data_IF_258311838575
#
_entry.id   IF_258311838575
#
_cell.length_a   1.000
_cell.length_b   1.000
_cell.length_c   1.000
_cell.angle_alpha   90.00
_cell.angle_beta   90.00
_cell.angle_gamma   90.00
#
_symmetry.space_group_name_H-M   'P 1'
#
loop_
_entity.id
_entity.type
_entity.pdbx_description
1 polymer ?
#
# COMPACT_ATOMS: atom_id res chain seq x y z
N UNK A 1 0.36 2.93 -12.49
CA UNK A 1 -0.39 1.60 -12.33
C UNK A 1 -0.98 0.79 -11.67
N UNK A 2 -1.60 0.39 -11.98
CA UNK A 2 -2.80 -0.59 -11.28
C UNK A 2 -3.11 -1.98 -11.06
N UNK A 3 -2.89 -2.32 -9.98
CA UNK A 3 -2.95 -4.09 -9.84
C UNK A 3 -4.10 -4.25 -9.68
N UNK A 4 -4.88 -5.62 -10.57
CA UNK A 4 -6.31 -5.88 -10.05
C UNK A 4 -6.18 -7.37 -10.01
N UNK A 5 -7.74 -8.10 -9.82
CA UNK A 5 -7.53 -9.52 -10.02
C UNK A 5 -7.03 -10.13 -11.71
N UNK A 6 -7.48 -8.83 -12.68
CA UNK A 6 -7.35 -9.33 -13.65
C UNK A 6 -6.50 -8.53 -14.69
N UNK A 7 -5.04 -8.45 -13.77
CA UNK A 7 -3.48 -8.24 -14.22
C UNK A 7 -3.37 -7.26 -13.39
N UNK A 8 -2.46 -6.28 -14.23
CA UNK A 8 -1.42 -5.55 -14.03
C UNK A 8 -2.07 -4.41 -15.35
N UNK A 9 -2.43 -3.28 -14.42
CA UNK A 9 -2.72 -2.40 -16.00
C UNK A 9 -1.83 -1.00 -15.90
N UNK A 10 -1.45 -0.04 -16.72
CA UNK A 10 -1.24 0.68 -17.18
C UNK A 10 -2.03 1.74 -17.02
N UNK A 11 -2.41 2.59 -16.79
CA UNK A 11 -3.26 4.40 -17.16
C UNK A 11 -1.88 5.25 -17.71
N UNK A 12 -2.15 6.03 -18.81
CA UNK A 12 -1.48 7.08 -19.23
C UNK A 12 -1.67 8.46 -19.51
N UNK A 13 -2.89 8.68 -18.91
CA UNK A 13 -3.66 10.11 -18.94
C UNK A 13 -4.80 9.58 -20.10
N UNK A 14 -4.88 9.34 -20.99
CA UNK A 14 -5.86 8.94 -21.96
C UNK A 14 -6.75 7.27 -21.64
N UNK A 15 -5.76 6.08 -21.99
CA UNK A 15 -6.22 4.53 -22.25
C UNK A 15 -5.92 3.97 -20.76
N UNK A 16 -6.06 2.95 -21.11
CA UNK A 16 -5.50 1.40 -20.00
C UNK A 16 -5.35 0.82 -20.64
N UNK A 17 -3.70 0.16 -21.07
CA UNK A 17 -3.35 -0.57 -21.25
C UNK A 17 -3.54 -2.18 -20.18
N UNK A 18 -3.84 -2.73 -20.34
CA UNK A 18 -3.68 -4.27 -20.03
C UNK A 18 -2.57 -5.61 -19.96
N UNK A 19 -1.85 -5.89 -18.94
CA UNK A 19 -0.95 -6.98 -19.08
C UNK A 19 -1.65 -7.78 -18.19
N UNK A 20 -2.04 -9.28 -19.05
CA UNK A 20 -2.20 -10.66 -17.90
C UNK A 20 -1.46 -11.81 -18.33
N UNK A 21 -1.81 -12.54 -17.75
CA UNK A 21 -1.69 -14.28 -17.80
C UNK A 21 -1.75 -14.85 -19.30
N UNK A 22 -0.79 -15.05 -20.03
CA UNK A 22 -0.98 -15.99 -21.71
C UNK A 22 -0.22 -16.91 -21.39
N UNK A 23 -0.92 -18.08 -21.76
CA UNK A 23 0.21 -19.17 -21.51
C UNK A 23 0.89 -19.59 -22.23
N UNK A 24 1.02 -18.92 -23.60
CA UNK A 24 1.47 -19.32 -24.67
C UNK A 24 2.79 -18.30 -24.70
N UNK A 25 3.28 -17.30 -23.80
CA UNK A 25 4.15 -16.49 -24.28
C UNK A 25 4.97 -16.44 -22.32
N UNK A 26 6.17 -17.24 -22.56
CA UNK A 26 6.48 -16.93 -21.26
C UNK A 26 7.13 -15.77 -20.59
N UNK A 27 6.83 -14.47 -21.33
CA UNK A 27 7.75 -13.06 -20.91
C UNK A 27 6.00 -12.76 -20.41
N UNK A 28 4.71 -13.31 -20.18
CA UNK A 28 3.74 -12.84 -19.50
C UNK A 28 3.99 -13.17 -18.44
N UNK A 29 2.55 -12.26 -17.44
CA UNK A 29 2.22 -12.29 -16.26
C UNK A 29 1.91 -13.90 -16.27
N UNK A 30 2.60 -14.28 -14.87
CA UNK A 30 2.38 -15.70 -14.49
C UNK A 30 0.77 -16.00 -13.83
N UNK A 31 0.86 -15.13 -13.05
CA UNK A 31 -0.79 -14.72 -12.27
C UNK A 31 -1.95 -13.48 -12.55
N UNK A 32 -2.91 -13.73 -12.62
CA UNK A 32 -3.78 -12.46 -13.28
C UNK A 32 -3.91 -11.67 -11.65
N UNK A 33 -3.95 -12.03 -10.37
CA UNK A 33 -4.13 -11.35 -9.52
C UNK A 33 -3.00 -10.83 -8.75
N UNK A 34 -3.02 -9.41 -9.21
CA UNK A 34 -1.63 -8.97 -8.54
C UNK A 34 -2.04 -7.80 -7.43
N UNK A 35 -1.89 -8.39 -6.25
CA UNK A 35 -2.57 -7.91 -4.26
C UNK A 35 -1.47 -6.71 -3.93
N UNK A 36 0.01 -6.66 -4.63
CA UNK A 36 0.49 -5.15 -4.37
C UNK A 36 1.54 -5.00 -5.66
N UNK A 37 1.87 -3.82 -5.75
CA UNK A 37 2.69 -3.09 -6.60
C UNK A 37 4.18 -2.60 -5.82
N UNK A 38 5.08 -2.33 -6.12
CA UNK A 38 6.42 -1.85 -5.97
C UNK A 38 7.05 -1.40 -6.95
N UNK A 39 8.27 -0.35 -7.03
CA UNK A 39 8.59 0.11 -8.02
C UNK A 39 10.08 0.53 -7.65
N UNK A 40 11.09 0.16 -8.74
CA UNK A 40 12.62 1.22 -8.74
C UNK A 40 12.69 2.56 -9.68
N UNK A 41 13.80 3.29 -9.60
CA UNK A 41 13.79 4.31 -10.27
C UNK A 41 14.49 3.70 -11.73
N UNK A 42 14.78 2.68 -11.55
CA UNK A 42 15.93 2.00 -12.71
C UNK A 42 14.92 1.38 -13.40
N UNK A 43 13.65 1.78 -13.86
CA UNK A 43 12.52 0.86 -14.91
C UNK A 43 12.04 -0.35 -14.67
N UNK A 44 11.67 -0.87 -13.18
CA UNK A 44 11.61 -2.28 -12.81
C UNK A 44 10.48 -2.01 -11.89
N UNK A 45 9.54 -2.50 -12.04
CA UNK A 45 8.13 -2.64 -11.06
C UNK A 45 8.44 -4.19 -10.51
N UNK A 46 8.23 -4.43 -9.41
CA UNK A 46 7.83 -6.19 -8.79
C UNK A 46 6.41 -5.63 -8.20
N UNK A 47 5.92 -6.85 -8.66
CA UNK A 47 4.21 -7.46 -8.42
C UNK A 47 4.45 -8.72 -7.44
N UNK A 48 3.54 -8.17 -6.50
CA UNK A 48 3.28 -9.52 -5.43
C UNK A 48 1.67 -9.86 -5.74
N UNK A 49 2.04 -11.34 -6.51
CA UNK A 49 0.74 -12.21 -6.77
C UNK A 49 0.51 -12.98 -5.90
N UNK A 50 -1.07 -13.69 -6.35
CA UNK A 50 -1.60 -14.77 -5.20
C UNK A 50 -0.48 -15.66 -5.47
N UNK A 51 -0.11 -15.96 -6.05
CA UNK A 51 0.98 -17.71 -6.32
C UNK A 51 2.57 -17.06 -6.53
N UNK A 52 3.12 -16.04 -6.02
CA UNK A 52 4.03 -15.44 -6.13
C UNK A 52 4.76 -14.15 -6.34
N UNK A 53 6.18 -13.81 -6.71
CA UNK A 53 6.73 -11.99 -7.11
C UNK A 53 7.16 -12.69 -8.65
N UNK A 54 6.52 -11.44 -9.52
CA UNK A 54 7.21 -11.22 -10.49
C UNK A 54 7.79 -9.66 -10.58
N UNK A 55 8.59 -9.57 -11.46
CA UNK A 55 9.30 -8.39 -12.02
C UNK A 55 8.71 -8.24 -13.38
N UNK A 56 8.40 -6.90 -13.76
CA UNK A 56 8.30 -6.27 -15.09
C UNK A 56 9.15 -5.09 -15.21
N UNK A 57 9.60 -5.37 -16.92
CA UNK A 57 10.68 -4.53 -16.87
C UNK A 57 9.63 -3.62 -17.91
N UNK A 58 9.86 -1.77 -17.42
CA UNK A 58 9.23 -1.14 -17.90
C UNK A 58 9.70 -1.02 -19.53
N UNK A 59 11.05 -1.17 -19.89
CA UNK A 59 11.51 -0.72 -21.53
C UNK A 59 11.07 -1.97 -22.29
N UNK A 60 11.44 -3.45 -22.03
CA UNK A 60 10.73 -4.02 -22.66
C UNK A 60 9.57 -4.66 -22.74
N UNK A 61 8.62 -4.21 -21.61
CA UNK A 61 7.39 -4.89 -21.06
C UNK A 61 7.06 -6.14 -20.96
N UNK A 62 8.69 -6.89 -20.25
CA UNK A 62 8.33 -8.03 -20.21
C UNK A 62 8.55 -8.46 -18.46
N UNK A 63 7.56 -9.88 -18.61
CA UNK A 63 7.55 -10.38 -17.05
C UNK A 63 8.89 -11.30 -17.17
N UNK A 64 9.08 -10.96 -15.69
CA UNK A 64 9.65 -12.45 -15.13
C UNK A 64 9.76 -12.78 -13.89
N UNK A 65 8.55 -13.95 -13.96
CA UNK A 65 8.59 -14.57 -12.35
C UNK A 65 10.31 -15.15 -11.85
N UNK A 66 10.37 -13.88 -10.32
CA UNK A 66 11.48 -14.22 -9.42
C UNK A 66 11.03 -15.43 -8.62
N UNK A 67 9.96 -15.80 -7.97
CA UNK A 67 9.22 -16.44 -7.39
C UNK A 67 8.50 -17.22 -6.86
N UNK A 68 8.08 -18.34 -7.31
CA UNK A 68 6.77 -18.92 -7.08
C UNK A 68 6.04 -19.80 -5.64
N UNK A 69 5.14 -19.31 -5.35
CA UNK A 69 4.68 -19.91 -4.26
C UNK A 69 3.76 -18.81 -3.31
N UNK A 70 3.87 -18.80 -2.20
CA UNK A 70 3.19 -18.01 -1.00
C UNK A 70 4.41 -17.00 -0.84
N UNK A 71 4.06 -16.02 -1.20
CA UNK A 71 4.41 -15.02 -0.15
C UNK A 71 3.44 -13.71 0.20
N UNK A 72 3.77 -13.51 1.67
CA UNK A 72 2.54 -12.41 2.77
C UNK A 72 3.00 -10.95 2.36
N UNK A 73 4.10 -10.60 1.68
CA UNK A 73 4.33 -9.54 1.86
C UNK A 73 5.33 -9.00 0.93
N UNK A 74 5.26 -7.66 0.00
CA UNK A 74 6.85 -7.68 -0.58
C UNK A 74 6.87 -5.93 -0.59
N UNK A 75 8.07 -5.75 -0.35
CA UNK A 75 8.61 -4.01 0.16
C UNK A 75 9.85 -3.71 -1.15
N UNK A 76 9.86 -2.42 -1.67
CA UNK A 76 11.01 -2.28 -2.07
C UNK A 76 11.85 -0.80 -1.59
N UNK A 77 13.18 -0.81 -1.54
CA UNK A 77 13.80 0.05 -1.09
C UNK A 77 15.27 -0.03 -1.79
N UNK A 78 15.98 0.25 -2.59
CA UNK A 78 17.27 -0.31 -3.18
C UNK A 78 17.23 -1.56 -3.36
N UNK A 79 16.79 -2.55 -2.80
CA UNK A 79 16.86 -3.79 -2.77
C UNK A 79 15.49 -4.10 -2.46
N UNK A 80 15.21 -5.46 -3.14
CA UNK A 80 14.02 -6.14 -3.06
C UNK A 80 13.59 -7.00 -2.07
N UNK A 81 12.84 -6.47 -1.25
CA UNK A 81 12.39 -7.75 0.24
C UNK A 81 11.00 -8.36 0.24
N UNK A 82 11.20 -9.49 0.70
CA UNK A 82 10.02 -9.95 0.79
C UNK A 82 9.78 -10.67 1.85
N UNK A 83 8.29 -10.86 2.55
CA UNK A 83 7.82 -11.51 3.89
C UNK A 83 7.42 -12.77 3.75
N UNK A 84 7.65 -14.14 3.71
CA UNK A 84 6.71 -15.11 3.82
C UNK A 84 7.28 -15.77 5.35
N UNK A 85 5.82 -15.78 5.74
CA UNK A 85 5.26 -16.24 7.03
C UNK A 85 6.38 -15.49 8.13
N UNK A 86 6.94 -16.18 8.79
CA UNK A 86 7.77 -15.17 9.96
C UNK A 86 8.79 -14.85 9.60
N UNK A 87 9.76 -15.10 8.02
CA UNK A 87 10.55 -14.85 7.60
C UNK A 87 10.77 -13.87 6.74
N UNK A 88 12.13 -13.16 6.57
CA UNK A 88 12.05 -11.75 5.60
C UNK A 88 13.18 -12.44 4.44
N UNK A 89 13.13 -12.30 3.60
CA UNK A 89 14.28 -12.71 2.67
C UNK A 89 14.13 -11.03 1.67
N UNK A 90 15.53 -11.48 0.90
CA UNK A 90 16.14 -9.96 0.16
C UNK A 90 16.44 -11.04 -0.95
N UNK A 91 16.05 -10.07 -2.36
CA UNK A 91 16.57 -10.35 -3.71
C UNK A 91 18.09 -10.38 -3.93
N UNK A 92 18.36 -11.16 -4.35
CA UNK A 92 20.01 -11.39 -4.42
C UNK A 92 20.17 -11.12 -5.69
N UNK A 93 20.51 -9.45 -6.79
CA UNK A 93 20.26 -9.88 -8.09
C UNK A 93 21.59 -10.54 -8.92
N UNK A 94 22.63 -11.00 -8.16
CA UNK A 94 23.59 -11.74 -8.87
C UNK A 94 23.67 -12.92 -8.55
N UNK A 95 22.34 -13.38 -8.16
CA UNK A 95 22.66 -15.08 -8.06
C UNK A 95 21.10 -15.66 -8.60
N UNK A 96 20.28 -14.49 -8.75
CA UNK A 96 18.90 -14.41 -9.24
C UNK A 96 18.47 -15.26 -7.80
N UNK A 97 18.36 -15.55 -6.60
CA UNK A 97 17.99 -15.88 -5.52
C UNK A 97 17.55 -14.93 -4.30
N UNK A 98 16.78 -15.45 -3.23
CA UNK A 98 16.47 -14.56 -2.52
C UNK A 98 17.26 -15.37 -1.01
N UNK A 99 17.75 -14.96 -0.36
CA UNK A 99 18.79 -14.50 0.62
C UNK A 99 18.26 -14.49 1.68
N UNK A 100 17.94 -15.24 2.81
CA UNK A 100 17.34 -15.17 4.29
C UNK A 100 18.01 -13.59 5.14
N UNK A 101 16.90 -13.14 4.79
CA UNK A 101 17.52 -11.62 5.80
C UNK A 101 17.49 -11.75 7.29
N UNK A 102 16.31 -12.22 7.52
CA UNK A 102 15.71 -12.20 9.09
C UNK A 102 14.56 -13.18 9.20
N UNK A 103 14.73 -13.77 10.52
CA UNK A 103 13.87 -14.98 10.93
C UNK A 103 13.28 -14.22 12.33
N UNK A 104 11.30 -14.19 12.33
CA UNK A 104 10.90 -13.69 13.21
C UNK A 104 10.99 -14.95 14.16
N UNK A 105 11.46 -14.64 15.62
CA UNK A 105 11.05 -15.98 16.35
C UNK A 105 9.21 -16.18 16.99
N UNK A 106 8.60 -16.80 17.08
CA UNK A 106 7.63 -17.35 17.16
C UNK A 106 6.93 -17.99 16.77
N UNK A 107 5.66 -18.20 17.63
CA UNK A 107 4.46 -19.44 16.72
C UNK A 107 3.47 -18.72 16.19
N UNK A 108 2.90 -19.15 14.99
CA UNK A 108 2.10 -18.26 14.19
C UNK A 108 1.69 -17.38 13.53
N UNK A 109 3.16 -16.81 13.35
CA UNK A 109 3.15 -15.21 12.87
C UNK A 109 3.63 -15.15 11.43
N UNK A 110 2.68 -14.85 10.84
CA UNK A 110 2.49 -14.32 9.54
C UNK A 110 2.77 -12.89 8.74
N UNK A 111 3.65 -11.96 8.38
CA UNK A 111 3.88 -11.15 7.90
C UNK A 111 3.00 -10.84 6.86
N UNK A 112 2.83 -9.15 7.01
CA UNK A 112 1.40 -8.52 6.40
C UNK A 112 1.75 -7.45 5.25
N UNK A 113 3.01 -7.05 5.62
CA UNK A 113 3.63 -5.52 4.97
C UNK A 113 5.08 -5.01 6.04
N UNK A 114 6.13 -4.91 4.97
CA UNK A 114 6.95 -4.54 5.12
C UNK A 114 7.23 -2.86 5.18
N UNK A 115 8.43 -2.52 5.92
CA UNK A 115 8.88 -0.61 5.62
C UNK A 115 10.14 -0.72 6.53
N UNK A 116 11.44 -0.11 5.47
CA UNK A 116 12.76 0.11 5.76
C UNK A 116 12.85 1.89 6.01
N UNK A 117 12.43 1.84 7.08
CA UNK A 117 12.85 3.52 7.69
C UNK A 117 14.40 4.09 7.10
N UNK A 118 13.79 5.43 7.12
CA UNK A 118 15.21 6.10 6.85
C UNK A 118 16.70 5.74 8.00
N UNK A 119 16.49 5.17 9.11
CA UNK A 119 17.66 4.92 10.25
C UNK A 119 17.78 3.31 9.87
N UNK A 120 17.44 2.75 8.69
CA UNK A 120 17.54 1.33 8.69
C UNK A 120 17.06 0.33 9.01
N UNK A 121 16.27 0.68 9.85
CA UNK A 121 14.93 0.04 11.03
C UNK A 121 14.21 -0.81 10.05
N UNK A 122 14.49 -2.32 10.24
CA UNK A 122 13.18 -2.66 9.00
C UNK A 122 11.98 -3.58 10.13
N UNK A 123 10.07 -2.74 9.80
CA UNK A 123 8.96 -2.50 10.47
C UNK A 123 8.59 -3.84 9.43
N UNK A 124 8.21 -4.18 10.54
CA UNK A 124 7.64 -5.49 10.00
C UNK A 124 6.03 -5.47 10.75
N UNK A 125 5.02 -5.57 9.84
CA UNK A 125 3.67 -5.94 10.32
C UNK A 125 3.20 -7.13 9.96
N UNK A 126 2.38 -7.57 10.99
CA UNK A 126 1.71 -8.92 11.24
C UNK A 126 0.53 -9.51 10.92
N UNK A 127 -0.13 -10.52 10.77
CA UNK A 127 -1.59 -10.34 10.49
C UNK A 127 -2.45 -10.67 12.30
N UNK A 128 -1.95 -10.78 12.85
CA UNK A 128 -2.05 -10.96 14.51
C UNK A 128 -1.36 -10.65 15.45
N UNK A 129 0.09 -10.48 15.26
CA UNK A 129 1.05 -10.16 16.38
C UNK A 129 1.28 -8.92 16.54
N UNK A 130 0.62 -7.69 16.01
CA UNK A 130 1.18 -6.33 16.17
C UNK A 130 2.07 -6.17 14.90
N UNK A 131 3.37 -5.40 15.64
CA UNK A 131 4.26 -4.42 15.03
C UNK A 131 5.67 -4.81 15.44
N UNK A 132 6.42 -5.03 14.82
CA UNK A 132 7.44 -5.57 15.29
C UNK A 132 9.04 -4.27 14.54
N UNK A 133 9.76 -4.29 14.90
CA UNK A 133 11.15 -3.25 14.62
C UNK A 133 12.59 -4.11 14.82
N UNK A 134 13.28 -4.24 13.43
CA UNK A 134 14.44 -4.58 13.90
C UNK A 134 15.29 -3.55 13.63
N UNK A 135 15.85 -3.03 14.94
CA UNK A 135 17.08 -2.15 14.22
C UNK A 135 17.86 -2.64 13.42
N UNK A 136 18.84 -1.15 12.67
CA UNK A 136 19.90 -1.67 12.38
C UNK A 136 20.81 -2.31 12.55
N UNK A 137 20.91 -2.33 14.00
CA UNK A 137 22.27 -2.92 15.22
C UNK A 137 21.50 -4.46 15.21
N UNK A 138 20.19 -4.85 14.68
CA UNK A 138 19.74 -6.09 14.90
C UNK A 138 19.18 -6.81 16.35
N UNK A 139 18.64 -5.66 17.06
CA UNK A 139 18.12 -5.40 18.09
C UNK A 139 16.50 -5.61 17.66
N UNK A 140 15.86 -6.64 18.44
CA UNK A 140 14.09 -6.55 18.15
C UNK A 140 13.61 -6.05 19.29
N UNK A 141 12.65 -5.32 18.76
CA UNK A 141 11.43 -4.60 19.44
C UNK A 141 10.13 -4.39 18.52
N UNK A 142 8.92 -4.78 19.90
CA UNK A 142 7.20 -5.00 19.08
C UNK A 142 7.01 -3.69 19.93
N UNK A 143 6.99 -2.83 19.19
CA UNK A 143 6.21 -1.70 19.91
C UNK A 143 4.45 -1.67 19.76
N UNK A 144 3.79 -2.72 19.00
CA UNK A 144 2.41 -2.99 19.05
C UNK A 144 2.48 -4.45 19.23
N UNK A 145 1.94 -5.15 20.07
CA UNK A 145 2.06 -6.25 20.59
C UNK A 145 0.64 -6.93 20.25
N UNK A 146 -0.21 -6.81 19.74
CA UNK A 146 -1.38 -7.58 19.05
C UNK A 146 -1.76 -6.83 18.02
N UNK A 147 -2.55 -7.28 17.26
CA UNK A 147 -3.44 -6.75 15.90
C UNK A 147 -2.92 -6.75 14.41
N UNK A 148 -3.75 -6.62 13.96
CA UNK A 148 -3.78 -6.90 12.42
C UNK A 148 -3.13 -5.76 11.88
N UNK A 149 -1.46 -5.50 11.15
CA UNK A 149 -1.23 -4.09 10.52
C UNK A 149 -1.26 -4.47 9.02
N UNK A 150 -2.03 -3.33 8.41
CA UNK A 150 -2.40 -3.41 7.10
C UNK A 150 -0.99 -2.99 6.13
N UNK A 151 -1.34 -1.85 6.70
CA UNK A 151 0.34 -0.68 5.69
C UNK A 151 1.20 0.13 7.04
N UNK A 152 2.26 0.74 6.39
CA UNK A 152 3.64 1.50 7.28
C UNK A 152 3.58 2.42 6.45
N UNK A 153 3.49 2.99 6.82
CA UNK A 153 3.93 4.46 6.19
C UNK A 153 4.88 5.82 6.43
N UNK A 154 5.49 6.04 5.96
CA UNK A 154 6.53 7.36 6.57
C UNK A 154 6.29 8.42 5.89
N UNK A 155 6.11 9.29 7.12
CA UNK A 155 5.62 10.80 6.24
C UNK A 155 7.10 11.68 6.01
N UNK A 156 6.60 12.89 5.41
CA UNK A 156 8.03 13.56 5.22
C UNK A 156 8.71 14.04 6.27
N UNK A 157 7.83 13.94 7.86
CA UNK A 157 8.65 14.39 8.57
C UNK A 157 9.11 13.35 9.41
N UNK A 158 9.21 12.24 8.69
CA UNK A 158 9.98 10.84 8.97
C UNK A 158 9.86 10.50 10.30
N UNK A 159 7.76 10.48 10.76
CA UNK A 159 7.44 9.29 11.84
C UNK A 159 6.40 8.63 10.90
N UNK A 160 5.91 7.59 11.45
CA UNK A 160 5.58 6.50 11.10
C UNK A 160 4.09 6.37 11.63
N UNK A 161 3.34 6.17 10.06
CA UNK A 161 1.69 5.93 10.12
C UNK A 161 1.71 4.76 10.29
N UNK A 162 1.17 3.60 11.09
CA UNK A 162 0.44 2.39 10.93
C UNK A 162 -1.02 2.02 10.75
N UNK A 163 -1.43 1.12 10.20
CA UNK A 163 -2.97 1.30 9.92
C UNK A 163 -2.99 -0.09 10.02
N UNK A 164 -3.93 -0.29 10.90
CA UNK A 164 -4.43 -1.35 11.46
C UNK A 164 -5.86 -1.94 10.75
N UNK A 165 -6.37 -3.17 11.13
CA UNK A 165 -7.91 -3.81 10.67
C UNK A 165 -8.97 -3.22 11.54
N UNK A 166 -8.17 -3.36 13.10
CA UNK A 166 -9.38 -2.94 14.06
C UNK A 166 -9.19 -2.20 15.24
N UNK A 167 -8.30 -1.58 15.28
CA UNK A 167 -7.19 -0.51 16.48
C UNK A 167 -7.12 0.47 15.60
N UNK A 168 -7.43 0.75 14.40
CA UNK A 168 -7.43 2.49 14.14
C UNK A 168 -5.81 2.66 13.41
N UNK A 169 -5.35 3.70 13.63
CA UNK A 169 -4.01 4.37 13.12
C UNK A 169 -3.10 4.55 14.22
N UNK A 170 -2.00 3.90 14.09
CA UNK A 170 -0.81 4.11 15.13
C UNK A 170 0.26 5.13 14.87
N UNK A 171 0.26 6.27 15.75
CA UNK A 171 1.27 7.58 15.11
C UNK A 171 2.89 7.09 16.03
N UNK A 172 3.89 6.63 15.67
CA UNK A 172 4.92 6.29 15.66
C UNK A 172 5.45 7.64 15.68
N UNK A 173 6.36 8.50 16.57
CA UNK A 173 6.64 10.00 16.85
C UNK A 173 8.19 9.51 16.39
N UNK A 174 8.75 10.79 16.37
CA UNK A 174 10.51 10.44 16.15
C UNK A 174 11.13 10.46 17.54
N UNK A 175 10.35 10.79 18.52
CA UNK A 175 11.11 10.30 19.96
C UNK A 175 10.62 9.06 20.32
N UNK A 176 9.80 7.85 19.68
CA UNK A 176 9.63 6.67 20.11
C UNK A 176 8.45 6.47 20.37
N UNK A 177 7.54 7.96 20.97
CA UNK A 177 5.86 7.62 21.54
C UNK A 177 5.17 6.94 20.29
N UNK A 178 4.25 6.39 20.70
CA UNK A 178 2.97 6.05 19.96
C UNK A 178 1.88 6.56 20.48
N UNK A 179 1.34 6.91 19.53
CA UNK A 179 -0.25 7.60 20.32
C UNK A 179 -1.12 6.55 18.92
N UNK A 180 -2.61 6.50 19.25
CA UNK A 180 -3.27 5.73 18.52
C UNK A 180 -4.83 6.22 18.46
N UNK A 181 -4.87 6.53 17.12
CA UNK A 181 -5.84 7.69 16.78
C UNK A 181 -7.05 6.51 16.56
N UNK A 182 -8.48 6.68 16.71
CA UNK A 182 -9.32 5.66 16.57
C UNK A 182 -10.57 6.28 16.22
N UNK A 183 -11.12 5.73 16.14
CA UNK A 183 -12.96 6.17 15.65
C UNK A 183 -14.31 6.07 16.41
N UNK A 184 -13.87 7.17 17.38
CA UNK A 184 -15.14 7.19 18.47
C UNK A 184 -16.50 7.99 17.98
N UNK A 185 -17.02 6.58 18.27
CA UNK A 185 -18.82 7.40 17.64
C UNK A 185 -19.41 8.13 18.15
N UNK A 186 -19.82 9.27 17.40
CA UNK A 186 -20.68 10.50 17.15
C UNK A 186 -19.55 11.63 17.59
N UNK A 187 -18.17 11.50 17.37
CA UNK A 187 -17.13 12.52 17.44
C UNK A 187 -16.87 12.75 15.59
N UNK A 188 -17.75 13.35 15.19
CA UNK A 188 -16.56 14.25 13.84
C UNK A 188 -15.78 14.15 13.69
N UNK A 189 -14.63 13.88 14.62
CA UNK A 189 -13.49 14.83 14.73
C UNK A 189 -12.66 13.66 15.05
N UNK A 190 -12.89 12.63 14.65
CA UNK A 190 -12.39 11.26 14.80
C UNK A 190 -12.03 10.26 13.32
N UNK A 191 -11.17 9.54 13.85
CA UNK A 191 -11.20 8.25 12.68
C UNK A 191 -12.80 7.89 12.11
N UNK A 192 -13.09 7.65 10.44
CA UNK A 192 -14.38 7.31 10.68
C UNK A 192 -14.62 5.86 10.67
N UNK A 193 -13.26 5.03 10.20
CA UNK A 193 -13.23 3.45 10.55
C UNK A 193 -11.87 3.32 11.45
N UNK A 194 -11.84 1.99 12.41
CA UNK A 194 -11.20 1.38 13.11
C UNK A 194 -10.19 0.81 11.39
N UNK A 195 -10.41 0.12 10.89
CA UNK A 195 -10.17 -0.51 9.43
C UNK A 195 -9.18 0.23 8.59
N UNK A 196 -7.91 0.71 9.10
CA UNK A 196 -7.68 1.24 8.34
C UNK A 196 -6.54 0.24 7.22
N UNK A 197 -6.38 0.83 6.10
CA UNK A 197 -5.75 0.11 4.58
C UNK A 197 -4.51 0.98 4.52
N UNK A 198 -4.20 1.97 4.45
CA UNK A 198 -3.46 2.80 3.43
C UNK A 198 -3.36 4.07 3.76
N UNK A 199 -2.24 4.85 4.29
CA UNK A 199 -1.86 6.57 4.09
C UNK A 199 -0.74 6.61 3.36
N UNK A 200 -1.01 8.05 2.88
CA UNK A 200 -0.68 8.64 1.91
C UNK A 200 -0.53 10.18 2.57
N UNK A 201 0.73 11.02 2.70
CA UNK A 201 0.97 12.92 2.85
C UNK A 201 0.50 13.90 1.34
N UNK A 202 -0.09 14.16 1.44
CA UNK A 202 -0.08 15.64 0.40
C UNK A 202 0.57 16.65 0.49
N UNK A 203 0.58 17.50 -0.25
CA UNK A 203 1.84 18.49 -0.75
C UNK A 203 2.01 19.45 1.00
N UNK A 204 0.74 19.43 1.14
CA UNK A 204 0.74 20.69 2.37
C UNK A 204 0.96 19.98 3.54
N UNK A 205 1.13 18.66 3.62
CA UNK A 205 1.42 17.87 4.86
C UNK A 205 0.04 17.63 5.59
N UNK A 206 -0.86 17.26 4.96
CA UNK A 206 -1.87 16.46 5.79
C UNK A 206 -2.05 15.33 5.51
N UNK A 207 -2.53 13.94 6.38
CA UNK A 207 -2.13 12.71 6.42
C UNK A 207 -3.72 12.51 5.69
N UNK A 208 -3.69 11.65 4.17
CA UNK A 208 -4.88 11.08 3.68
C UNK A 208 -5.06 9.38 4.21
N UNK A 209 -6.43 9.07 4.64
CA UNK A 209 -6.49 7.78 5.43
C UNK A 209 -7.44 7.03 4.99
N UNK A 210 -7.13 5.97 4.26
CA UNK A 210 -8.35 5.19 3.36
C UNK A 210 -8.31 4.05 4.46
N UNK A 211 -9.84 3.99 4.79
CA UNK A 211 -10.43 3.31 5.71
C UNK A 211 -11.51 2.43 4.92
N UNK A 212 -11.93 1.50 5.66
CA UNK A 212 -13.13 0.74 5.15
C UNK A 212 -14.64 1.45 4.66
N UNK A 213 -14.80 2.70 5.72
CA UNK A 213 -15.56 3.47 5.78
C UNK A 213 -15.75 4.62 4.96
N UNK A 214 -14.75 5.21 4.74
CA UNK A 214 -14.51 6.06 3.61
C UNK A 214 -13.30 6.53 4.39
N UNK A 215 -12.71 7.45 3.47
CA UNK A 215 -11.29 8.36 3.42
C UNK A 215 -11.20 9.81 4.03
N UNK A 216 -10.61 9.64 4.91
CA UNK A 216 -10.42 10.49 6.09
C UNK A 216 -8.73 11.57 5.91
N UNK A 217 -9.04 13.12 5.46
CA UNK A 217 -8.36 13.91 5.59
C UNK A 217 -7.66 14.24 6.70
N UNK A 218 -6.23 14.27 7.48
CA UNK A 218 -6.41 14.38 8.79
C UNK A 218 -5.20 15.65 8.95
N UNK A 219 -5.66 16.89 9.55
CA UNK A 219 -5.00 18.12 9.47
C UNK A 219 -3.81 18.11 10.52
N UNK A 220 -2.34 17.38 10.40
CA UNK A 220 -1.40 17.04 11.35
C UNK A 220 -1.11 18.37 12.38
N UNK A 221 -1.16 20.22 11.85
CA UNK A 221 -1.20 20.98 11.95
C UNK A 221 -1.97 21.26 13.90
N UNK A 222 -3.77 20.47 12.75
CA UNK A 222 -4.79 21.31 13.91
C UNK A 222 -5.59 20.40 14.70
N UNK A 223 -4.77 18.61 14.17
CA UNK A 223 -5.70 17.21 14.86
C UNK A 223 -7.03 16.99 14.29
N UNK A 224 -7.33 18.03 12.97
CA UNK A 224 -8.57 17.92 12.95
C UNK A 224 -8.64 16.93 11.73
N UNK A 225 -10.02 16.23 11.59
CA UNK A 225 -10.35 15.10 10.68
C UNK A 225 -11.78 15.80 9.64
N UNK A 226 -11.31 15.18 8.52
CA UNK A 226 -12.62 16.09 7.48
C UNK A 226 -12.44 14.45 6.91
N UNK A 227 -14.04 13.93 6.67
CA UNK A 227 -14.58 12.59 6.55
C UNK A 227 -14.80 13.04 4.83
N UNK A 228 -14.60 11.98 3.81
CA UNK A 228 -15.26 12.16 2.40
C UNK A 228 -15.25 10.94 2.33
N UNK A 229 -16.89 10.58 1.81
CA UNK A 229 -17.46 9.02 1.63
C UNK A 229 -18.32 9.01 0.40
N UNK A 230 -18.64 8.40 -0.24
CA UNK A 230 -19.25 7.76 -1.81
C UNK A 230 -20.62 8.46 -1.23
N UNK A 231 -20.87 9.30 -2.45
CA UNK A 231 -22.85 9.67 -2.12
C UNK A 231 -23.06 9.75 -3.52
N UNK A 232 -24.19 9.11 -4.01
CA UNK A 232 -24.66 8.50 -4.99
C UNK A 232 -25.25 10.00 -5.61
N UNK A 233 -25.58 10.99 -5.01
CA UNK A 233 -26.31 12.12 -5.49
C UNK A 233 -24.92 13.06 -6.10
N UNK A 234 -23.40 12.94 -5.18
CA UNK A 234 -22.64 13.98 -6.06
C UNK A 234 -22.30 13.13 -7.08
N UNK A 235 -22.39 13.33 -7.94
CA UNK A 235 -21.36 12.67 -9.26
C UNK A 235 -19.58 13.34 -9.29
N UNK A 236 -18.88 14.26 -8.83
CA UNK A 236 -17.52 14.42 -8.38
C UNK A 236 -17.17 13.87 -7.18
N UNK A 237 -17.94 12.78 -5.77
CA UNK A 237 -17.28 12.31 -4.93
C UNK A 237 -16.09 11.28 -5.72
N UNK A 238 -16.45 10.56 -4.14
CA UNK A 238 -15.77 9.22 -4.38
C UNK A 238 -16.93 7.94 -4.65
N UNK A 239 -16.22 7.30 -5.81
CA UNK A 239 -17.10 5.87 -6.21
C UNK A 239 -17.04 4.89 -5.89
N UNK A 240 -16.60 4.85 -4.53
CA UNK A 240 -16.94 4.02 -3.30
C UNK A 240 -16.09 4.20 -2.06
N UNK A 241 -16.55 4.31 -1.17
CA UNK A 241 -16.55 4.33 0.19
C UNK A 241 -15.04 3.43 0.97
N UNK A 242 -15.34 2.04 0.54
CA UNK A 242 -14.25 1.55 1.14
C UNK A 242 -12.73 1.71 0.07
N UNK A 243 -12.05 2.47 0.84
CA UNK A 243 -10.63 2.45 0.05
C UNK A 243 -9.73 1.71 0.52
N UNK A 244 -8.89 1.26 -0.25
CA UNK A 244 -8.08 -0.09 -0.93
C UNK A 244 -6.46 0.32 -0.52
N UNK A 245 -6.26 1.18 -1.25
CA UNK A 245 -4.87 2.44 -1.40
C UNK A 245 -4.99 3.55 -1.70
N UNK A 246 -3.71 4.38 -1.33
CA UNK A 246 -3.77 5.30 -1.46
C UNK A 246 -2.37 5.50 -2.39
N UNK A 247 -2.25 6.45 -2.92
CA UNK A 247 -1.18 6.62 -3.49
C UNK A 247 -1.06 8.49 -4.06
N UNK A 248 0.27 9.41 -3.21
CA UNK A 248 0.41 10.39 -3.83
C UNK A 248 1.53 9.97 -4.92
N UNK A 249 1.04 10.21 -6.50
CA UNK A 249 2.19 11.11 -7.68
C UNK A 249 3.21 12.10 -7.02
N UNK A 250 4.27 12.37 -8.21
CA UNK A 250 5.23 13.19 -8.31
C UNK A 250 4.54 14.65 -8.38
N UNK A 251 3.40 14.95 -9.18
CA UNK A 251 2.65 15.94 -9.25
C UNK A 251 1.64 16.60 -8.13
N UNK A 252 1.73 15.82 -7.23
CA UNK A 252 0.91 15.82 -6.08
C UNK A 252 -0.59 15.14 -6.34
N UNK A 253 -0.58 14.52 -6.97
CA UNK A 253 -2.00 14.07 -7.63
C UNK A 253 -2.53 12.81 -6.56
N UNK A 254 -3.41 12.91 -5.80
CA UNK A 254 -3.94 11.85 -4.56
C UNK A 254 -4.72 10.48 -5.64
N UNK A 255 -3.74 9.00 -5.50
CA UNK A 255 -4.72 8.46 -6.03
C UNK A 255 -5.34 7.59 -5.49
N UNK A 256 -6.72 6.74 -5.62
CA UNK A 256 -7.13 6.17 -4.43
C UNK A 256 -7.23 4.69 -5.31
N UNK A 257 -7.27 3.62 -4.87
CA UNK A 257 -8.19 2.68 -5.05
C UNK A 257 -8.98 2.13 -4.13
N UNK A 258 -10.17 1.46 -4.99
CA UNK A 258 -11.17 1.29 -3.86
C UNK A 258 -11.81 -0.27 -4.37
N UNK A 259 -12.30 -0.70 -3.52
CA UNK A 259 -12.86 -1.81 -3.50
C UNK A 259 -13.70 -2.74 -4.45
N UNK A 260 -14.64 -1.81 -4.67
CA UNK A 260 -15.30 -2.10 -6.28
C UNK A 260 -15.44 -0.92 -7.20
N UNK A 261 -15.29 0.30 -6.63
CA UNK A 261 -15.46 1.32 -7.18
C UNK A 261 -14.59 1.45 -8.13
N UNK A 262 -13.05 1.30 -8.92
CA UNK A 262 -12.09 1.40 -9.28
C UNK A 262 -11.05 2.59 -8.75
N UNK A 263 -10.99 3.63 -9.43
CA UNK A 263 -9.77 4.26 -9.35
C UNK A 263 -10.62 5.41 -9.16
N UNK A 264 -10.19 6.24 -8.31
CA UNK A 264 -10.50 7.60 -8.00
C UNK A 264 -9.26 8.70 -7.94
N UNK A 265 -9.01 9.60 -8.38
CA UNK A 265 -8.05 10.67 -8.15
C UNK A 265 -7.95 12.29 -7.99
N UNK A 266 -7.62 12.73 -7.44
CA UNK A 266 -7.42 14.54 -7.49
C UNK A 266 -6.37 15.04 -6.86
N UNK A 267 -6.47 16.18 -6.98
CA UNK A 267 -5.47 17.23 -6.97
C UNK A 267 -5.74 17.94 -5.05
N UNK A 268 -5.54 18.02 -4.18
CA UNK A 268 -5.74 18.96 -2.99
C UNK A 268 -5.69 20.15 -3.34
N UNK A 269 -4.72 20.36 -4.18
CA UNK A 269 -4.26 22.19 -4.55
C UNK A 269 -5.93 22.80 -5.11
N UNK A 270 -6.33 21.94 -6.03
CA UNK A 270 -7.50 22.53 -7.02
C UNK A 270 -8.78 22.12 -6.86
N UNK A 271 -9.25 21.14 -5.62
CA UNK A 271 -10.40 20.84 -5.55
C UNK A 271 -11.29 19.85 -6.17
N UNK A 272 -9.99 20.04 -7.44
CA UNK A 272 -11.10 19.09 -9.30
C UNK A 272 -10.96 17.36 -8.18
N UNK A 273 -11.87 16.70 -8.39
CA UNK A 273 -11.89 15.42 -8.35
C UNK A 273 -12.60 14.40 -9.53
N UNK A 274 -11.57 13.87 -10.04
CA UNK A 274 -12.19 12.92 -11.47
C UNK A 274 -11.88 11.62 -10.94
N UNK A 275 -12.66 10.62 -11.73
CA UNK A 275 -13.21 9.57 -11.69
C UNK A 275 -13.56 8.73 -12.92
N UNK A 276 -12.69 7.43 -13.02
CA UNK A 276 -12.53 6.13 -13.88
C UNK A 276 -13.62 5.33 -13.20
N UNK A 277 -14.85 4.61 -14.12
CA UNK A 277 -15.52 3.65 -13.48
C UNK A 277 -15.34 2.49 -14.47
N UNK A 278 -14.97 1.56 -14.16
CA UNK A 278 -14.62 -0.08 -15.02
C UNK A 278 -16.84 0.30 -15.70
N UNK A 279 -16.41 0.34 -17.08
CA UNK A 279 -17.36 0.20 -18.08
C UNK A 279 -17.63 2.15 -18.84
N UNK A 280 -16.67 2.63 -18.65
CA UNK A 280 -17.11 4.03 -19.33
C UNK A 280 -16.11 4.05 -20.58
N UNK A 281 -16.24 2.82 -21.17
CA UNK A 281 -15.05 3.11 -22.66
C UNK A 281 -16.03 2.78 -23.76
N UNK A 282 -17.55 2.85 -23.41
CA UNK A 282 -18.28 2.92 -24.49
C UNK A 282 -19.42 3.85 -24.43
N UNK A 283 -19.10 5.24 -25.02
CA UNK A 283 -19.29 5.87 -25.82
C UNK A 283 -18.65 7.39 -26.56
N UNK A 284 -17.86 7.19 -27.17
CA UNK A 284 -17.89 8.01 -28.04
C UNK A 284 -17.69 7.49 -29.55
N UNK A 285 -19.38 7.23 -30.61
CA UNK A 285 -19.06 6.85 -32.01
C UNK A 285 -19.07 8.63 -32.31
#
# INVERSE_FOLDING_TARGET
WIGTREGLNRYNGNDIKSFKLNKNDPNSLFSNTVLRITGNKNGKVYLLCTDGVAEFDLTTQRFKTLLQGNVDAIYFNEKLYIGKREEVFVYNESTGNFDLYYHLAGKDITLSCLHLDEKKNLWMGTTSNGLYCLSDDKKISQPVTRGNIASIYEDSSKELWIGSWEEGLYHVKKDGSIENLHHEPGNPNSLCSNFVRSCSEDNAGNLWIGTFHGLNRYEKSTGKFQLYTANANKPDGLTHSSIWCIVKDEQGTIWLGTYFGGVNYFNPEYEIYTRYKTGDTEKEG
#
